data_IF_615269580088
#
_entry.id   IF_615269580088
#
_cell.length_a   1.000
_cell.length_b   1.000
_cell.length_c   1.000
_cell.angle_alpha   90.00
_cell.angle_beta   90.00
_cell.angle_gamma   90.00
#
_symmetry.space_group_name_H-M   'P 1'
#
loop_
_entity.id
_entity.type
_entity.pdbx_description
1 polymer ?
#
# COMPACT_ATOMS: atom_id res chain seq x y z
N UNK A 1 -15.09 22.29 -14.30
CA UNK A 1 -14.03 22.25 -13.58
C UNK A 1 -13.64 20.88 -14.35
N UNK A 2 -12.95 19.68 -14.64
CA UNK A 2 -12.51 18.54 -15.26
C UNK A 2 -12.30 18.93 -16.69
N UNK A 3 -13.31 19.34 -17.47
CA UNK A 3 -13.54 19.56 -18.92
C UNK A 3 -12.24 20.55 -18.83
N UNK A 4 -11.87 21.90 -18.19
CA UNK A 4 -11.37 22.88 -18.49
C UNK A 4 -10.18 22.52 -18.12
N UNK A 5 -9.56 21.63 -17.61
CA UNK A 5 -8.33 21.10 -16.96
C UNK A 5 -8.07 19.80 -17.95
N UNK A 6 -8.83 18.90 -18.50
CA UNK A 6 -8.86 17.79 -19.30
C UNK A 6 -8.12 19.13 -21.12
N UNK A 7 -8.40 20.16 -21.29
CA UNK A 7 -8.13 21.29 -21.96
C UNK A 7 -6.66 21.68 -21.95
N UNK A 8 -6.16 21.57 -20.86
CA UNK A 8 -4.68 22.49 -20.30
C UNK A 8 -3.56 20.81 -20.83
N UNK A 9 -3.96 19.42 -21.15
CA UNK A 9 -3.10 18.92 -21.65
C UNK A 9 -2.50 18.51 -22.96
N UNK A 10 -0.89 18.42 -22.64
CA UNK A 10 -0.44 18.46 -24.01
C UNK A 10 -1.04 17.44 -25.13
N UNK A 11 -0.72 18.29 -26.13
CA UNK A 11 -1.14 17.31 -27.33
C UNK A 11 -0.46 16.15 -27.79
N UNK A 12 -1.01 15.00 -27.44
CA UNK A 12 -0.84 14.08 -27.70
C UNK A 12 -0.69 12.88 -27.02
N UNK A 13 -1.52 13.62 -25.37
CA UNK A 13 -1.07 13.20 -23.90
C UNK A 13 -1.69 11.55 -23.66
N UNK A 14 -2.89 11.62 -24.84
CA UNK A 14 -3.52 10.30 -24.57
C UNK A 14 -2.60 8.99 -26.27
N UNK A 15 -1.99 9.60 -26.76
CA UNK A 15 -1.13 8.55 -27.72
C UNK A 15 -0.39 8.08 -27.26
N UNK A 16 -0.29 6.74 -27.92
CA UNK A 16 0.64 5.15 -27.91
C UNK A 16 2.10 5.83 -27.20
N UNK A 17 2.86 5.25 -26.29
CA UNK A 17 3.79 5.70 -26.39
C UNK A 17 5.08 4.36 -27.38
N UNK A 18 5.45 5.59 -28.39
CA UNK A 18 6.12 4.90 -29.62
C UNK A 18 7.33 4.32 -29.17
N UNK A 19 7.91 4.87 -28.76
CA UNK A 19 9.61 4.43 -27.88
C UNK A 19 9.26 3.18 -27.04
N UNK A 20 10.23 2.44 -27.20
CA UNK A 20 10.79 1.42 -26.28
C UNK A 20 11.13 2.02 -25.13
N UNK A 21 10.47 2.24 -23.68
CA UNK A 21 10.67 2.69 -22.53
C UNK A 21 12.10 2.18 -21.94
N UNK A 22 13.13 3.03 -22.21
CA UNK A 22 14.34 2.84 -21.30
C UNK A 22 14.10 2.64 -20.23
N UNK A 23 14.80 1.78 -19.52
CA UNK A 23 14.50 2.04 -17.83
C UNK A 23 15.88 2.69 -17.50
N UNK A 24 16.35 3.09 -16.05
CA UNK A 24 17.53 4.15 -15.50
C UNK A 24 18.14 2.98 -16.17
N UNK A 25 17.97 1.70 -15.53
CA UNK A 25 19.49 0.35 -15.38
C UNK A 25 20.17 0.57 -16.85
N UNK A 26 18.92 0.60 -18.31
CA UNK A 26 19.85 0.50 -19.53
C UNK A 26 20.41 1.95 -19.39
N UNK A 27 20.13 3.37 -19.21
CA UNK A 27 20.40 4.38 -19.54
C UNK A 27 21.46 4.73 -18.34
N UNK A 28 22.15 3.84 -18.12
CA UNK A 28 23.43 4.62 -16.46
C UNK A 28 24.88 4.37 -17.47
N UNK A 29 25.07 6.02 -17.51
CA UNK A 29 26.53 5.77 -17.26
C UNK A 29 27.26 6.12 -16.17
N UNK A 30 27.36 5.05 -15.11
CA UNK A 30 27.57 4.85 -14.25
C UNK A 30 29.48 4.87 -14.25
N UNK A 31 30.35 5.78 -13.77
CA UNK A 31 31.84 5.26 -13.80
C UNK A 31 32.38 4.14 -12.65
N UNK A 32 32.69 3.16 -13.06
CA UNK A 32 32.89 1.81 -12.02
C UNK A 32 34.06 2.36 -11.33
N UNK A 33 33.78 2.07 -10.27
CA UNK A 33 35.68 2.44 -9.53
C UNK A 33 35.24 1.02 -8.40
N UNK A 34 36.22 0.23 -8.64
CA UNK A 34 36.22 -1.38 -7.73
C UNK A 34 35.03 -2.16 -8.61
N UNK A 35 34.52 -2.49 -7.85
CA UNK A 35 33.08 -2.99 -7.74
C UNK A 35 31.69 -2.31 -7.33
N UNK A 36 31.89 -1.18 -7.39
CA UNK A 36 31.13 -0.33 -7.16
C UNK A 36 30.62 0.44 -8.48
N UNK A 37 29.62 0.54 -8.43
CA UNK A 37 29.01 2.19 -9.54
C UNK A 37 28.65 3.11 -8.51
N UNK A 38 29.59 4.18 -9.03
CA UNK A 38 29.59 5.42 -8.26
C UNK A 38 28.65 6.75 -9.72
N UNK A 39 28.12 7.41 -9.08
CA UNK A 39 27.91 8.92 -9.61
C UNK A 39 28.34 9.64 -9.28
N UNK A 40 29.88 9.71 -9.68
CA UNK A 40 30.56 11.21 -9.07
C UNK A 40 30.07 12.59 -10.17
N UNK A 41 29.23 13.17 -8.83
CA UNK A 41 28.70 14.42 -9.58
C UNK A 41 30.12 15.44 -10.17
N UNK A 42 31.14 15.37 -9.30
CA UNK A 42 32.18 16.36 -10.08
C UNK A 42 32.58 15.76 -11.22
N UNK A 43 32.22 14.70 -11.89
CA UNK A 43 32.67 14.18 -12.98
C UNK A 43 31.83 14.92 -14.12
N UNK A 44 30.26 15.39 -13.65
CA UNK A 44 29.32 15.85 -14.38
C UNK A 44 29.90 17.09 -14.55
N UNK A 45 29.98 17.88 -13.53
CA UNK A 45 30.93 19.59 -12.89
C UNK A 45 31.80 19.96 -14.16
N UNK A 46 32.94 18.60 -13.86
CA UNK A 46 33.85 18.37 -14.67
C UNK A 46 33.83 18.64 -16.13
N UNK A 47 32.82 17.83 -16.41
CA UNK A 47 32.49 17.91 -18.18
C UNK A 47 31.88 19.38 -18.28
N UNK A 48 30.84 19.47 -17.40
CA UNK A 48 30.14 21.05 -18.02
C UNK A 48 31.40 22.24 -17.78
N UNK A 49 32.16 22.10 -17.44
CA UNK A 49 33.49 22.85 -16.94
C UNK A 49 34.40 22.70 -18.03
N UNK A 50 34.54 21.56 -18.89
CA UNK A 50 35.47 21.41 -19.86
C UNK A 50 34.65 21.57 -20.93
N UNK A 51 33.29 21.22 -21.42
CA UNK A 51 32.72 21.66 -22.48
C UNK A 51 32.55 23.06 -22.75
N UNK A 52 32.05 24.03 -21.51
CA UNK A 52 32.37 25.36 -21.77
C UNK A 52 33.85 25.85 -22.18
N UNK A 53 34.97 25.17 -21.29
CA UNK A 53 36.41 25.78 -21.44
C UNK A 53 36.88 25.51 -23.10
N UNK A 54 35.76 24.79 -23.85
CA UNK A 54 35.83 24.12 -25.20
C UNK A 54 35.33 25.28 -25.99
N UNK A 55 35.88 25.70 -27.22
CA UNK A 55 35.15 26.73 -28.54
C UNK A 55 33.71 26.09 -28.77
N UNK A 56 32.67 25.64 -28.01
CA UNK A 56 32.07 25.23 -28.46
C UNK A 56 30.57 25.87 -27.88
N UNK A 57 30.14 26.57 -29.14
CA UNK A 57 29.17 27.63 -28.17
C UNK A 57 27.65 26.73 -27.39
N UNK A 58 27.99 26.36 -26.04
CA UNK A 58 27.54 25.85 -25.35
C UNK A 58 26.51 27.25 -24.47
N UNK A 59 25.35 27.44 -24.20
CA UNK A 59 24.70 28.57 -23.36
C UNK A 59 24.56 27.97 -21.99
N UNK A 60 25.23 28.68 -21.13
CA UNK A 60 25.55 28.23 -19.25
C UNK A 60 24.05 28.07 -18.79
N UNK A 61 23.19 29.18 -19.52
CA UNK A 61 21.88 29.33 -19.02
C UNK A 61 20.90 28.16 -19.17
N UNK A 62 21.08 27.76 -20.43
CA UNK A 62 20.59 26.32 -20.92
C UNK A 62 20.92 25.46 -20.18
N UNK A 63 22.02 25.13 -19.77
CA UNK A 63 22.59 24.20 -18.91
C UNK A 63 22.76 23.94 -17.66
N UNK A 64 22.12 25.51 -17.19
CA UNK A 64 21.91 25.79 -15.69
C UNK A 64 20.39 25.32 -15.49
N UNK A 65 19.40 25.64 -16.39
CA UNK A 65 17.96 25.24 -16.45
C UNK A 65 17.57 24.12 -15.98
N UNK A 66 19.00 22.98 -16.10
CA UNK A 66 18.25 21.63 -16.06
C UNK A 66 18.94 21.13 -14.07
N UNK A 67 18.87 19.67 -14.07
CA UNK A 67 19.15 19.57 -12.48
C UNK A 67 20.71 18.92 -13.26
N UNK A 68 21.76 18.91 -12.88
CA UNK A 68 23.20 18.41 -13.11
C UNK A 68 23.13 17.21 -12.16
N UNK A 69 22.55 16.26 -12.32
CA UNK A 69 22.52 15.27 -10.90
C UNK A 69 22.14 13.85 -12.08
N UNK A 70 22.71 13.23 -11.59
CA UNK A 70 22.29 11.58 -12.32
C UNK A 70 20.62 11.40 -12.53
N UNK A 71 20.08 12.16 -11.76
CA UNK A 71 18.45 11.75 -10.99
C UNK A 71 17.99 13.42 -10.62
N UNK A 72 16.52 13.48 -11.08
CA UNK A 72 15.71 14.48 -10.83
C UNK A 72 16.19 14.65 -9.31
N UNK A 73 16.90 15.48 -8.43
CA UNK A 73 16.89 15.18 -7.15
C UNK A 73 16.10 16.23 -6.23
N UNK A 74 14.99 16.63 -7.25
CA UNK A 74 13.53 17.14 -7.02
C UNK A 74 12.45 15.92 -5.79
N UNK A 75 12.95 14.36 -7.10
CA UNK A 75 12.07 14.00 -7.02
C UNK A 75 12.76 12.42 -6.66
N UNK A 76 14.26 12.68 -6.37
CA UNK A 76 14.80 11.08 -6.07
C UNK A 76 15.63 11.49 -5.47
N UNK A 77 16.04 10.73 -4.52
CA UNK A 77 17.72 10.67 -3.49
C UNK A 77 19.30 10.64 -4.31
N UNK A 78 19.55 10.84 -4.00
CA UNK A 78 20.79 11.03 -4.14
C UNK A 78 21.46 9.25 -4.73
N UNK A 79 20.37 7.95 -3.92
CA UNK A 79 21.34 6.65 -4.31
C UNK A 79 20.22 6.56 -5.63
N UNK A 80 19.54 7.05 -5.89
CA UNK A 80 18.21 7.04 -7.17
C UNK A 80 16.35 6.82 -6.80
N UNK A 81 16.54 6.31 -5.08
CA UNK A 81 15.31 6.33 -4.83
C UNK A 81 14.42 7.49 -4.69
N UNK A 82 13.26 6.93 -5.43
CA UNK A 82 12.25 8.24 -5.46
C UNK A 82 12.03 8.91 -4.40
N UNK A 83 12.13 10.13 -4.13
CA UNK A 83 11.51 10.90 -2.72
C UNK A 83 9.64 10.55 -2.52
N UNK A 84 9.65 10.00 -1.34
CA UNK A 84 8.33 9.06 -1.41
C UNK A 84 7.70 10.50 -0.76
N UNK A 85 7.60 11.97 -0.74
CA UNK A 85 7.77 13.10 0.30
C UNK A 85 5.71 12.91 0.24
N UNK A 86 5.36 12.63 1.41
CA UNK A 86 3.89 12.52 2.51
C UNK A 86 2.68 12.04 1.66
N UNK A 87 2.43 11.26 1.12
CA UNK A 87 0.93 10.69 0.80
C UNK A 87 -0.50 11.07 2.17
N UNK A 88 0.43 11.29 3.41
CA UNK A 88 -0.16 12.05 4.67
C UNK A 88 -0.77 13.43 4.03
N UNK A 89 0.08 14.31 3.51
CA UNK A 89 -0.23 15.62 3.00
C UNK A 89 -1.21 15.60 2.05
N UNK A 90 -0.82 15.01 1.23
CA UNK A 90 -1.74 14.77 -0.17
C UNK A 90 -3.57 14.08 0.40
N UNK A 91 -3.42 13.40 1.33
CA UNK A 91 -4.44 12.43 1.53
C UNK A 91 -5.23 13.97 2.67
N UNK A 92 -4.47 14.73 3.60
CA UNK A 92 -5.02 15.63 4.57
C UNK A 92 -5.64 16.86 3.33
N UNK A 93 -5.12 17.24 1.94
CA UNK A 93 -5.84 18.03 1.23
C UNK A 93 -6.61 17.97 0.59
N UNK A 94 -6.77 16.19 0.58
CA UNK A 94 -7.84 15.72 -0.16
C UNK A 94 -9.04 15.30 0.55
N UNK A 95 -8.70 15.44 2.32
CA UNK A 95 -10.03 15.46 3.14
C UNK A 95 -10.65 16.65 3.05
N UNK A 96 -11.06 17.08 2.11
CA UNK A 96 -12.34 17.84 1.76
C UNK A 96 -13.09 17.27 2.58
N UNK A 97 -14.13 17.37 2.99
CA UNK A 97 -15.30 16.60 3.91
C UNK A 97 -16.21 16.44 2.42
N UNK A 98 -16.25 15.09 2.28
CA UNK A 98 -16.95 14.42 1.51
C UNK A 98 -18.42 14.13 2.25
N UNK A 99 -19.14 15.42 2.35
CA UNK A 99 -20.66 15.23 2.63
C UNK A 99 -20.72 13.94 2.64
N UNK A 100 -21.22 12.92 3.75
CA UNK A 100 -22.17 11.94 3.57
C UNK A 100 -22.90 11.75 1.92
N UNK A 101 -22.89 11.49 0.87
CA UNK A 101 -23.10 11.85 -0.01
C UNK A 101 -24.59 10.02 0.55
N UNK A 102 -25.42 10.73 0.84
CA UNK A 102 -27.02 10.08 0.75
C UNK A 102 -26.99 8.83 -0.19
N UNK A 103 -25.85 8.41 -0.49
CA UNK A 103 -26.17 6.86 -0.82
C UNK A 103 -27.40 6.15 0.03
N UNK A 104 -28.49 5.46 -0.46
CA UNK A 104 -29.14 4.65 0.26
C UNK A 104 -28.32 3.17 1.32
N UNK A 105 -28.94 2.91 2.12
CA UNK A 105 -28.09 1.87 2.71
C UNK A 105 -27.63 0.89 1.91
N UNK A 106 -26.49 0.76 2.01
CA UNK A 106 -25.42 0.10 1.16
C UNK A 106 -25.50 -1.65 1.69
N UNK A 107 -26.07 -1.97 0.31
CA UNK A 107 -26.29 -4.00 1.08
C UNK A 107 -25.02 -4.38 0.77
N UNK A 108 -23.97 -3.46 0.84
CA UNK A 108 -22.31 -4.44 0.72
C UNK A 108 -21.38 -3.26 1.39
N UNK A 109 -21.00 -3.26 2.40
CA UNK A 109 -19.97 -2.67 2.82
C UNK A 109 -18.05 -3.39 2.42
N UNK A 110 -17.04 -2.78 1.93
CA UNK A 110 -15.92 -3.19 1.53
C UNK A 110 -14.95 -2.71 2.00
N UNK A 111 -14.22 -3.39 3.22
CA UNK A 111 -13.30 -2.73 4.16
C UNK A 111 -11.42 -3.26 3.73
N UNK A 112 -11.11 -2.09 3.46
CA UNK A 112 -9.76 -2.47 3.77
C UNK A 112 -9.08 -2.74 5.61
N UNK A 113 -8.84 -4.16 5.25
CA UNK A 113 -8.19 -4.88 6.85
C UNK A 113 -7.32 -3.64 7.14
N UNK A 114 -6.35 -3.35 6.28
CA UNK A 114 -5.18 -2.48 6.60
C UNK A 114 -5.26 -1.48 7.28
N UNK A 115 -5.97 -0.37 6.40
CA UNK A 115 -6.99 0.77 7.23
C UNK A 115 -7.53 0.85 8.06
N UNK A 116 -7.97 -0.77 8.70
CA UNK A 116 -9.30 -0.50 9.86
C UNK A 116 -8.68 -0.81 10.72
N UNK A 117 -7.29 -1.71 10.72
CA UNK A 117 -6.44 -1.68 12.02
C UNK A 117 -5.83 0.00 12.59
N UNK A 118 -5.68 1.03 11.53
CA UNK A 118 -5.24 1.62 12.36
C UNK A 118 -6.33 2.75 13.24
N UNK A 119 -7.43 2.38 12.88
CA UNK A 119 -8.77 3.05 13.32
C UNK A 119 -9.29 2.55 14.09
N UNK A 120 -9.03 1.25 14.74
CA UNK A 120 -9.74 0.60 16.13
C UNK A 120 -9.01 0.48 16.83
N UNK A 121 -9.56 0.86 18.30
CA UNK A 121 -8.86 1.14 19.70
C UNK A 121 -7.73 0.02 19.80
N UNK A 122 -6.85 0.56 20.28
CA UNK A 122 -5.19 -0.42 20.89
C UNK A 122 -5.37 -0.10 22.02
N UNK A 123 -5.68 -1.52 22.89
CA UNK A 123 -5.76 -1.67 24.26
C UNK A 123 -4.24 -1.59 25.10
N UNK A 124 -3.89 -0.60 25.35
CA UNK A 124 -2.74 0.12 26.10
C UNK A 124 -2.70 -0.58 27.64
N UNK A 125 -3.38 -1.65 28.05
CA UNK A 125 -3.02 -2.90 28.94
C UNK A 125 -3.59 -3.95 28.98
N UNK A 126 -4.24 -4.18 27.52
CA UNK A 126 -4.67 -5.24 27.47
C UNK A 126 -3.96 -6.18 27.04
N UNK A 127 -4.09 -7.06 25.83
CA UNK A 127 -3.60 -7.73 25.05
C UNK A 127 -4.18 -8.02 23.37
N UNK A 128 -3.52 -9.11 23.25
CA UNK A 128 -4.15 -8.69 21.36
C UNK A 128 -5.29 -9.54 21.25
N UNK A 129 -5.41 -9.95 22.38
CA UNK A 129 -7.11 -10.66 21.90
C UNK A 129 -7.93 -9.95 21.94
N UNK A 130 -7.60 -9.03 23.71
CA UNK A 130 -8.85 -7.77 23.37
C UNK A 130 -8.71 -6.67 22.19
N UNK A 131 -7.57 -6.70 22.02
CA UNK A 131 -7.37 -6.00 20.14
C UNK A 131 -8.53 -6.29 19.63
N UNK A 132 -7.85 -8.08 19.26
CA UNK A 132 -9.41 -8.67 17.72
C UNK A 132 -10.81 -8.69 18.66
N UNK A 133 -11.04 -8.55 19.78
CA UNK A 133 -12.40 -8.87 20.64
C UNK A 133 -12.78 -7.12 19.94
N UNK A 134 -11.95 -5.93 20.00
CA UNK A 134 -12.40 -5.16 19.61
C UNK A 134 -12.63 -4.82 17.98
N UNK A 135 -11.78 -5.50 17.14
CA UNK A 135 -12.27 -5.58 15.34
C UNK A 135 -13.55 -6.21 15.54
N UNK A 136 -13.81 -7.52 16.09
CA UNK A 136 -14.88 -8.45 16.28
C UNK A 136 -16.05 -7.25 16.48
N UNK A 137 -15.95 -6.67 17.30
CA UNK A 137 -16.76 -5.74 18.41
C UNK A 137 -16.93 -4.51 16.82
N UNK A 138 -16.39 -4.15 16.31
CA UNK A 138 -16.12 -3.07 14.76
C UNK A 138 -17.04 -3.77 13.66
N UNK A 139 -16.29 -5.26 13.73
CA UNK A 139 -17.47 -5.84 12.48
C UNK A 139 -18.82 -6.22 12.59
N UNK A 140 -18.97 -6.51 13.64
CA UNK A 140 -20.27 -6.72 13.83
C UNK A 140 -21.25 -5.30 13.83
N UNK A 141 -20.77 -4.43 13.69
CA UNK A 141 -21.88 -3.01 13.84
C UNK A 141 -21.46 -2.79 12.36
N UNK A 142 -20.65 -3.38 11.70
CA UNK A 142 -21.08 -3.70 10.05
C UNK A 142 -21.58 -4.20 9.38
N UNK A 143 -21.67 -5.36 9.95
CA UNK A 143 -22.87 -6.68 9.85
C UNK A 143 -24.20 -6.55 9.86
N UNK A 144 -24.74 -5.45 11.14
CA UNK A 144 -25.96 -5.27 11.36
C UNK A 144 -26.27 -4.51 10.12
N UNK A 145 -25.65 -3.89 9.43
CA UNK A 145 -26.42 -3.30 8.24
C UNK A 145 -25.98 -3.63 6.49
N UNK A 146 -25.20 -4.42 6.58
CA UNK A 146 -24.42 -4.69 4.96
C UNK A 146 -23.82 -5.99 4.79
N UNK A 147 -23.50 -6.89 4.18
CA UNK A 147 -22.55 -7.61 3.73
C UNK A 147 -21.18 -7.19 4.04
N UNK A 148 -20.24 -7.74 4.91
CA UNK A 148 -19.03 -7.28 4.86
C UNK A 148 -17.87 -7.96 4.14
N UNK A 149 -17.06 -7.18 3.25
CA UNK A 149 -16.03 -7.78 2.83
C UNK A 149 -14.58 -7.14 3.48
N UNK A 150 -13.83 -8.06 4.18
CA UNK A 150 -12.39 -7.75 4.66
C UNK A 150 -11.56 -7.89 4.25
N UNK A 151 -11.08 -7.43 3.29
CA UNK A 151 -9.39 -7.67 2.65
C UNK A 151 -8.34 -7.20 3.52
N UNK A 152 -7.35 -7.81 3.50
CA UNK A 152 -6.13 -7.97 3.74
C UNK A 152 -5.36 -7.80 2.58
N UNK A 153 -4.27 -7.33 3.03
CA UNK A 153 -2.77 -7.22 2.36
C UNK A 153 -2.35 -8.00 2.32
N UNK A 154 -1.74 -8.65 0.91
CA UNK A 154 -1.27 -9.72 0.34
C UNK A 154 0.56 -9.54 0.34
N UNK A 155 1.20 -10.00 0.77
CA UNK A 155 2.51 -9.49 1.09
C UNK A 155 3.53 -10.26 0.39
N UNK A 156 4.22 -10.65 -1.24
CA UNK A 156 4.58 -11.11 -1.74
C UNK A 156 5.99 -10.48 -1.47
N UNK A 157 6.73 -11.84 -1.22
CA UNK A 157 8.35 -11.20 -1.48
C UNK A 157 8.96 -10.40 -3.00
N UNK A 158 8.30 -10.15 -4.30
CA UNK A 158 8.73 -9.70 -5.05
C UNK A 158 7.88 -9.07 -5.83
N UNK A 159 7.31 -7.98 -4.91
CA UNK A 159 6.00 -7.15 -5.26
C UNK A 159 7.08 -5.81 -5.59
N UNK A 160 6.26 -4.95 -6.82
CA UNK A 160 6.76 -3.56 -6.97
C UNK A 160 7.07 -2.71 -5.20
N UNK A 161 6.35 -3.01 -4.57
CA UNK A 161 6.37 -2.46 -3.09
C UNK A 161 7.65 -2.48 -2.64
N UNK A 162 8.20 -4.07 -2.62
CA UNK A 162 9.55 -4.01 -1.90
C UNK A 162 10.99 -3.44 -1.68
N UNK A 163 10.77 -2.84 -3.11
CA UNK A 163 12.06 -1.40 -2.54
C UNK A 163 12.11 -0.41 -1.94
N UNK A 164 10.49 -0.22 -1.35
CA UNK A 164 10.03 0.55 -0.53
C UNK A 164 9.26 0.31 0.83
N UNK A 165 9.79 -1.10 0.92
CA UNK A 165 9.70 -1.72 2.48
C UNK A 165 11.08 -2.40 2.85
N UNK A 166 12.17 -2.19 2.35
CA UNK A 166 13.39 -2.26 2.64
C UNK A 166 13.92 -1.23 3.62
N UNK A 167 13.52 -0.04 3.77
CA UNK A 167 13.97 0.84 3.88
C UNK A 167 13.19 0.83 5.62
N UNK A 168 12.12 -0.17 6.18
CA UNK A 168 11.58 0.02 7.07
C UNK A 168 11.87 -1.38 8.25
N UNK A 169 12.91 -1.62 8.29
CA UNK A 169 13.54 -2.76 9.09
C UNK A 169 13.02 -2.49 10.43
N UNK A 170 11.66 -3.16 11.16
CA UNK A 170 11.77 -3.40 12.23
C UNK A 170 11.18 -4.43 12.68
N UNK A 171 12.09 -4.73 14.38
CA UNK A 171 12.01 -5.67 14.80
C UNK A 171 10.67 -6.46 14.80
N UNK A 172 10.50 -7.99 14.24
CA UNK A 172 10.02 -9.08 14.37
C UNK A 172 9.38 -9.22 16.24
N UNK A 173 7.70 -8.84 16.35
CA UNK A 173 7.52 -8.52 17.70
C UNK A 173 6.53 -10.38 17.74
N UNK A 174 6.74 -11.48 18.43
CA UNK A 174 6.45 -12.86 18.47
C UNK A 174 5.02 -12.51 18.86
N UNK A 175 3.60 -11.81 18.11
CA UNK A 175 2.41 -11.69 18.59
C UNK A 175 1.74 -13.04 19.08
N UNK A 176 1.45 -13.08 20.39
CA UNK A 176 0.34 -14.10 20.46
C UNK A 176 -0.83 -13.57 21.24
N UNK A 177 -2.14 -14.23 21.36
CA UNK A 177 -3.12 -13.61 21.91
C UNK A 177 -3.23 -13.32 23.09
N UNK A 178 -1.74 -13.93 23.77
CA UNK A 178 -1.97 -13.56 25.39
C UNK A 178 -0.61 -12.42 25.23
N UNK A 179 0.05 -12.32 24.49
CA UNK A 179 0.67 -11.07 24.35
C UNK A 179 -0.01 -9.71 24.75
N UNK A 180 0.73 -8.76 25.46
CA UNK A 180 0.75 -7.50 25.51
C UNK A 180 1.22 -6.68 24.39
N UNK A 181 0.20 -6.10 23.55
CA UNK A 181 0.70 -5.59 22.42
C UNK A 181 1.66 -4.32 22.30
N UNK A 182 2.93 -4.16 21.94
CA UNK A 182 3.70 -2.95 21.47
C UNK A 182 2.61 -1.82 21.51
N UNK A 183 3.14 -0.79 21.15
CA UNK A 183 2.65 0.78 20.61
C UNK A 183 2.53 0.23 19.04
N UNK A 184 0.88 0.51 19.15
CA UNK A 184 0.18 0.11 17.74
C UNK A 184 1.28 0.82 16.36
N UNK A 185 1.77 2.13 16.27
CA UNK A 185 2.88 2.25 15.02
C UNK A 185 3.95 1.59 15.04
N UNK A 186 4.22 0.76 15.91
CA UNK A 186 5.60 -0.50 15.98
C UNK A 186 5.21 -1.81 15.60
N UNK A 187 3.95 -2.25 15.93
CA UNK A 187 3.44 -3.51 15.10
C UNK A 187 2.62 -3.18 13.45
N UNK A 188 2.05 -1.64 13.64
CA UNK A 188 1.68 -1.55 12.43
C UNK A 188 2.66 -0.88 11.62
N UNK A 189 4.01 -1.05 11.25
CA UNK A 189 5.33 -0.42 10.81
C UNK A 189 5.82 -1.52 10.35
N UNK A 190 6.00 -2.94 11.13
CA UNK A 190 6.67 -3.98 10.53
C UNK A 190 5.78 -4.72 9.56
N UNK A 191 5.97 -5.12 8.40
CA UNK A 191 5.83 -6.39 7.55
C UNK A 191 5.29 -7.42 8.83
N UNK A 192 5.97 -8.42 9.13
CA UNK A 192 6.36 -9.30 9.51
C UNK A 192 5.65 -9.55 10.67
N UNK A 193 5.22 -8.39 11.53
CA UNK A 193 4.03 -8.11 12.51
C UNK A 193 2.62 -7.84 12.26
N UNK A 194 2.69 -7.20 10.66
CA UNK A 194 1.27 -7.13 10.16
C UNK A 194 0.85 -8.33 9.82
N UNK A 195 2.06 -9.53 9.16
CA UNK A 195 1.09 -10.71 8.47
C UNK A 195 1.07 -11.49 9.50
N UNK A 196 1.53 -11.88 10.72
CA UNK A 196 1.48 -12.55 12.29
C UNK A 196 0.24 -11.85 12.45
N UNK A 197 -0.09 -10.24 12.74
CA UNK A 197 -1.62 -10.04 13.34
C UNK A 197 -2.56 -10.12 12.77
N UNK A 198 -2.30 -10.36 10.83
CA UNK A 198 -3.28 -10.39 9.79
C UNK A 198 -3.60 -11.96 9.95
N UNK A 199 -3.06 -13.19 10.17
CA UNK A 199 -2.91 -14.36 10.76
C UNK A 199 -3.77 -14.87 11.61
N UNK A 200 -3.73 -13.97 12.81
CA UNK A 200 -4.42 -14.24 13.83
C UNK A 200 -5.76 -13.88 14.10
N UNK A 201 -6.12 -12.31 13.10
CA UNK A 201 -7.13 -12.17 12.84
C UNK A 201 -8.16 -13.00 12.05
N UNK A 202 -7.61 -13.17 11.30
CA UNK A 202 -7.73 -14.63 9.92
C UNK A 202 -8.33 -15.81 10.75
N UNK A 203 -7.61 -16.42 11.28
CA UNK A 203 -7.71 -17.49 12.10
C UNK A 203 -9.29 -17.02 13.08
N UNK A 204 -8.63 -15.76 14.44
CA UNK A 204 -9.84 -15.89 15.17
C UNK A 204 -11.47 -15.54 13.99
N UNK A 205 -11.28 -14.79 13.23
CA UNK A 205 -12.77 -14.38 12.36
C UNK A 205 -13.07 -15.72 12.34
N UNK A 206 -12.66 -16.65 11.27
CA UNK A 206 -12.92 -18.10 10.80
C UNK A 206 -13.24 -19.06 11.98
N UNK A 207 -12.48 -19.04 12.84
CA UNK A 207 -12.92 -20.53 13.15
C UNK A 207 -13.75 -19.91 14.81
N UNK A 208 -13.88 -18.78 14.96
CA UNK A 208 -15.06 -18.23 16.37
C UNK A 208 -16.49 -18.37 16.50
N UNK A 209 -17.15 -19.19 16.76
CA UNK A 209 -18.57 -20.11 16.89
C UNK A 209 -19.00 -18.60 16.99
N UNK A 210 -18.41 -18.08 18.27
CA UNK A 210 -19.71 -17.33 19.20
C UNK A 210 -19.72 -15.86 18.26
N UNK A 211 -18.69 -15.19 17.80
CA UNK A 211 -18.76 -14.00 16.94
C UNK A 211 -19.33 -14.56 15.73
N UNK A 212 -19.60 -15.83 15.06
CA UNK A 212 -20.35 -15.95 13.64
C UNK A 212 -21.86 -16.12 13.86
N UNK A 213 -22.09 -16.50 15.29
CA UNK A 213 -23.90 -16.16 15.39
C UNK A 213 -24.41 -15.14 15.88
N UNK A 214 -23.15 -14.38 16.55
CA UNK A 214 -23.92 -13.24 16.69
C UNK A 214 -23.66 -12.12 15.81
N UNK A 215 -22.44 -12.17 14.85
CA UNK A 215 -22.60 -11.23 13.95
C UNK A 215 -23.11 -11.56 12.69
N UNK A 216 -23.20 -13.24 12.22
CA UNK A 216 -23.19 -13.02 10.77
C UNK A 216 -25.11 -13.66 10.62
N UNK A 217 -25.93 -13.22 11.29
CA UNK A 217 -27.11 -13.71 11.32
C UNK A 217 -28.01 -13.48 10.02
N UNK A 218 -27.67 -12.05 10.23
CA UNK A 218 -28.21 -11.58 9.01
C UNK A 218 -27.68 -11.46 7.87
N UNK A 219 -26.49 -10.73 7.58
CA UNK A 219 -25.26 -10.71 6.95
C UNK A 219 -24.43 -11.39 6.53
N UNK A 220 -23.51 -11.69 5.48
CA UNK A 220 -22.32 -12.60 5.25
C UNK A 220 -21.08 -11.72 5.71
N UNK A 221 -20.01 -12.55 6.36
CA UNK A 221 -18.54 -11.91 6.43
C UNK A 221 -17.37 -12.94 5.30
N UNK A 222 -17.47 -11.84 4.24
CA UNK A 222 -16.09 -12.77 3.13
C UNK A 222 -14.41 -11.99 4.22
N UNK A 223 -13.76 -12.98 4.29
CA UNK A 223 -12.46 -12.51 4.94
C UNK A 223 -11.23 -12.97 3.96
N UNK A 224 -10.36 -12.73 3.34
CA UNK A 224 -9.12 -13.26 2.81
C UNK A 224 -8.17 -13.11 3.57
N UNK A 225 -7.52 -14.22 3.33
CA UNK A 225 -6.74 -14.83 3.77
C UNK A 225 -5.04 -14.45 3.22
N UNK A 226 -3.98 -15.18 3.54
CA UNK A 226 -2.91 -15.22 2.49
C UNK A 226 -3.35 -15.86 1.50
N UNK A 227 -4.03 -17.03 1.94
CA UNK A 227 -4.20 -17.92 0.77
C UNK A 227 -5.36 -17.15 -0.58
N UNK A 228 -5.26 -17.75 -1.70
CA UNK A 228 -5.66 -17.32 -2.68
C UNK A 228 -7.13 -16.70 -2.65
N UNK A 229 -7.97 -17.68 -2.04
CA UNK A 229 -9.54 -18.08 -2.02
C UNK A 229 -10.03 -17.13 -0.56
N UNK A 230 -10.84 -16.61 -1.25
CA UNK A 230 -11.75 -15.71 0.07
C UNK A 230 -12.69 -17.04 1.19
N UNK A 231 -12.77 -16.90 2.38
CA UNK A 231 -13.69 -17.48 3.06
C UNK A 231 -14.78 -16.82 3.73
N UNK A 232 -16.32 -17.52 2.93
CA UNK A 232 -17.32 -16.97 2.99
C UNK A 232 -18.07 -17.40 4.68
N UNK A 233 -18.31 -16.40 5.38
CA UNK A 233 -18.87 -17.14 6.62
C UNK A 233 -20.32 -16.54 6.67
N UNK A 234 -21.54 -17.15 6.92
CA UNK A 234 -23.02 -17.09 7.03
C UNK A 234 -23.56 -18.03 8.60
N UNK A 235 -23.70 -16.90 9.78
CA UNK A 235 -24.37 -18.28 10.67
C UNK A 235 -22.72 -19.35 11.18
N UNK A 236 -23.34 -20.33 11.33
CA UNK A 236 -21.88 -21.24 11.40
C UNK A 236 -21.59 -22.26 10.06
N UNK A 237 -22.05 -21.74 8.55
CA UNK A 237 -21.48 -22.19 7.63
C UNK A 237 -20.31 -21.42 7.21
N UNK A 238 -19.18 -22.01 6.87
CA UNK A 238 -18.12 -21.46 6.08
C UNK A 238 -17.87 -22.35 4.42
N UNK A 239 -17.75 -21.64 4.31
CA UNK A 239 -18.06 -21.82 2.63
C UNK A 239 -15.95 -21.14 2.06
N UNK A 240 -15.46 -22.30 1.40
CA UNK A 240 -14.47 -21.79 0.35
C UNK A 240 -15.23 -20.95 -1.05
N UNK A 241 -14.47 -20.17 -1.55
CA UNK A 241 -15.40 -19.54 -2.96
C UNK A 241 -15.30 -21.01 -4.13
N UNK A 242 -14.04 -21.70 -3.93
CA UNK A 242 -14.05 -23.31 -5.10
C UNK A 242 -15.30 -24.21 -4.77
N UNK A 243 -15.88 -24.07 -3.34
CA UNK A 243 -17.15 -25.07 -2.99
C UNK A 243 -18.72 -24.15 -3.61
N UNK A 244 -18.27 -23.06 -3.74
CA UNK A 244 -19.50 -22.26 -4.26
C UNK A 244 -19.69 -22.19 -5.95
N UNK A 245 -18.32 -22.85 -6.46
CA UNK A 245 -18.69 -22.55 -8.28
C UNK A 245 -18.85 -24.27 -8.05
N UNK A 246 -18.57 -25.10 -7.40
CA UNK A 246 -18.94 -26.85 -7.41
C UNK A 246 -20.20 -26.91 -7.12
N UNK A 247 -21.10 -25.95 -6.49
CA UNK A 247 -22.76 -25.79 -6.42
C UNK A 247 -23.32 -25.21 -7.58
N UNK A 248 -22.95 -24.49 -8.10
CA UNK A 248 -23.31 -23.29 -9.25
C UNK A 248 -23.07 -24.71 -10.59
N UNK A 249 -22.26 -25.22 -10.71
CA UNK A 249 -22.03 -26.27 -12.14
C UNK A 249 -22.59 -27.47 -12.07
N UNK A 250 -23.46 -27.62 -11.15
CA UNK A 250 -24.77 -28.96 -11.37
C UNK A 250 -26.06 -28.78 -11.52
N UNK A 251 -26.11 -28.10 -12.86
CA UNK A 251 -27.55 -28.27 -13.57
C UNK A 251 -27.59 -28.81 -14.95
#
# INVERSE_FOLDING_TARGET
MLEQFEKTWPEGFYNTISSKVKTMATTTKSIKIGDSKMYDLNVIYSRTIALFSSDRDVDMKDVLAYELAPVPTAMFTEDGMRICKAKSTLKKSLQVEVSRRNAGDADVTVIDGSALLWTIHWPADGTVADFIDNVKTRLISYLSESDVYLIFDRYYDYSIKSVTRDVRENRKHHLLLSTKPTAQKVVLSSIENKKQLNLLLFKELTEDRLFHLRGTNKHKLVVTGEDSCPIEIRMEERRSRYELENQNGRS
#
